data_IF_895078060278
#
_entry.id   IF_895078060278
#
_cell.length_a   1.000
_cell.length_b   1.000
_cell.length_c   1.000
_cell.angle_alpha   90.00
_cell.angle_beta   90.00
_cell.angle_gamma   90.00
#
_symmetry.space_group_name_H-M   'P 1'
#
loop_
_entity.id
_entity.type
_entity.pdbx_description
1 polymer ?
#
# COMPACT_ATOMS: atom_id res chain seq x y z
N UNK A 1 -9.27 -1.85 34.88
CA UNK A 1 -8.99 -2.08 33.92
C UNK A 1 -8.99 -2.82 32.57
N UNK A 2 -10.13 -2.92 31.48
CA UNK A 2 -9.71 -4.30 31.18
C UNK A 2 -8.83 -4.48 30.89
N UNK A 3 -7.74 -5.75 30.40
CA UNK A 3 -6.96 -6.23 29.83
C UNK A 3 -7.37 -6.04 28.19
N UNK A 4 -6.66 -5.24 27.66
CA UNK A 4 -6.98 -5.24 26.21
C UNK A 4 -6.18 -6.76 25.41
N UNK A 5 -7.26 -7.45 24.69
CA UNK A 5 -6.60 -8.64 24.15
C UNK A 5 -5.32 -8.39 23.15
N UNK A 6 -4.65 -8.87 23.10
CA UNK A 6 -3.20 -8.84 22.11
C UNK A 6 -3.66 -8.05 20.33
N UNK A 7 -4.52 -8.47 20.06
CA UNK A 7 -5.15 -8.09 18.98
C UNK A 7 -5.49 -6.86 18.98
N UNK A 8 -6.89 -6.05 19.73
CA UNK A 8 -6.78 -4.73 19.96
C UNK A 8 -6.06 -4.10 20.30
N UNK A 9 -4.85 -4.36 21.34
CA UNK A 9 -3.62 -3.47 20.85
C UNK A 9 -2.85 -3.63 19.68
N UNK A 10 -2.75 -4.66 19.20
CA UNK A 10 -2.10 -4.51 17.46
C UNK A 10 -3.17 -3.58 16.75
N UNK A 11 -4.41 -3.57 16.72
CA UNK A 11 -5.28 -2.73 16.38
C UNK A 11 -4.81 -1.51 16.14
N UNK A 12 -4.91 -1.23 17.89
CA UNK A 12 -4.84 0.41 18.14
C UNK A 12 -3.06 0.70 17.65
N UNK A 13 -2.07 0.22 18.21
CA UNK A 13 -0.72 0.46 17.13
C UNK A 13 -0.72 0.93 16.26
N UNK A 14 -1.46 0.17 15.00
CA UNK A 14 -1.52 0.32 13.55
C UNK A 14 -2.33 1.62 13.46
N UNK A 15 -3.26 2.38 14.30
CA UNK A 15 -4.27 3.31 13.92
C UNK A 15 -3.02 4.34 14.52
N UNK A 16 -2.49 4.07 15.35
CA UNK A 16 -1.18 5.35 16.29
C UNK A 16 -0.74 5.53 15.44
N UNK A 17 0.12 3.99 14.41
CA UNK A 17 0.91 4.80 13.49
C UNK A 17 0.70 5.40 12.36
N UNK A 18 -0.99 5.11 12.09
CA UNK A 18 -1.26 5.70 10.84
C UNK A 18 -1.23 7.15 11.02
N UNK A 19 -2.66 7.56 12.21
CA UNK A 19 -2.41 8.98 12.30
C UNK A 19 -1.21 9.55 12.26
N UNK A 20 -0.07 9.15 13.21
CA UNK A 20 0.94 9.59 13.49
C UNK A 20 1.83 9.92 11.93
N UNK A 21 1.53 9.57 11.38
CA UNK A 21 1.71 9.22 9.31
C UNK A 21 1.09 10.42 8.77
N UNK A 22 -0.26 10.82 9.22
CA UNK A 22 -0.84 11.54 8.77
C UNK A 22 -0.71 13.01 9.33
N UNK A 23 -0.53 13.03 10.84
CA UNK A 23 0.07 14.33 11.36
C UNK A 23 1.58 14.73 10.89
N UNK A 24 2.50 14.09 10.48
CA UNK A 24 3.50 14.48 10.10
C UNK A 24 3.17 14.62 8.69
N UNK A 25 2.44 14.21 7.44
CA UNK A 25 2.07 14.73 6.35
C UNK A 25 1.52 16.05 6.34
N UNK A 26 0.75 16.42 7.65
CA UNK A 26 -0.17 17.35 7.34
C UNK A 26 0.63 18.63 8.12
N UNK A 27 1.93 18.25 8.73
CA UNK A 27 2.87 19.66 9.11
C UNK A 27 3.77 19.20 8.12
N UNK A 28 3.78 19.23 7.37
CA UNK A 28 4.47 19.39 5.93
C UNK A 28 4.03 20.47 4.84
N UNK A 29 4.99 20.64 4.36
CA UNK A 29 4.72 21.67 3.53
C UNK A 29 3.39 21.12 2.34
N UNK A 30 3.47 19.73 2.25
CA UNK A 30 1.93 19.65 1.67
C UNK A 30 0.47 18.70 2.65
N UNK A 31 -0.05 19.02 2.55
CA UNK A 31 -1.44 19.07 3.50
C UNK A 31 -2.03 17.52 3.14
N UNK A 32 -1.28 16.33 2.05
CA UNK A 32 -1.51 15.27 1.46
C UNK A 32 -2.16 14.29 2.99
N UNK A 33 -3.71 14.02 3.12
CA UNK A 33 -3.85 13.11 3.82
C UNK A 33 -4.19 11.65 3.31
N UNK A 34 -3.23 10.68 3.42
CA UNK A 34 -2.96 9.35 3.02
C UNK A 34 -4.27 8.71 2.84
N UNK A 35 -5.28 8.67 3.71
CA UNK A 35 -6.58 8.21 3.90
C UNK A 35 -7.56 8.35 2.92
N UNK A 36 -7.26 10.22 2.82
CA UNK A 36 -8.41 10.61 1.41
C UNK A 36 -8.01 9.87 0.10
N UNK A 37 -6.38 9.79 0.06
CA UNK A 37 -5.62 9.20 -1.07
C UNK A 37 -6.24 8.23 -1.66
N UNK A 38 -6.33 7.60 -0.57
CA UNK A 38 -6.61 5.62 -0.10
C UNK A 38 -8.41 5.71 -0.61
N UNK A 39 -9.16 6.46 -0.03
CA UNK A 39 -10.56 6.37 -0.72
C UNK A 39 -10.39 6.92 -2.01
N UNK A 40 -10.26 7.87 -2.07
CA UNK A 40 -10.02 8.16 -3.73
C UNK A 40 -9.78 7.13 -5.01
N UNK A 41 -8.83 6.42 -4.46
CA UNK A 41 -8.14 5.24 -5.46
C UNK A 41 -9.52 3.76 -5.44
N UNK A 42 -9.65 3.77 -3.75
CA UNK A 42 -10.64 2.82 -3.92
C UNK A 42 -11.94 3.05 -4.68
N UNK A 43 -12.13 4.22 -4.66
CA UNK A 43 -13.54 4.70 -5.35
C UNK A 43 -13.37 4.49 -6.76
N UNK A 44 -12.08 4.81 -7.87
CA UNK A 44 -11.68 5.32 -8.83
C UNK A 44 -11.33 3.66 -8.95
N UNK A 45 -11.00 2.93 -8.92
CA UNK A 45 -10.21 1.50 -9.26
C UNK A 45 -11.89 0.34 -8.85
N UNK A 46 -12.41 0.59 -7.69
CA UNK A 46 -13.57 -0.49 -7.27
C UNK A 46 -12.88 -1.42 -6.47
N UNK A 47 -11.84 -0.76 -5.54
CA UNK A 47 -10.66 -1.74 -4.72
C UNK A 47 -11.50 -1.12 -2.89
N UNK A 48 -11.57 -2.35 -2.62
CA UNK A 48 -12.07 -2.22 -0.66
C UNK A 48 -10.78 -1.51 -0.31
N UNK A 49 -11.05 -0.58 0.54
CA UNK A 49 -10.34 0.36 1.00
C UNK A 49 -9.32 0.01 2.16
N UNK A 50 -9.84 -1.26 2.71
CA UNK A 50 -9.20 -2.08 3.61
C UNK A 50 -7.97 -2.66 2.93
N UNK A 51 -8.24 -3.15 1.67
CA UNK A 51 -6.98 -3.71 1.39
C UNK A 51 -5.96 -3.00 0.43
N UNK A 52 -6.30 -1.58 0.33
CA UNK A 52 -5.17 -0.53 0.08
C UNK A 52 -4.48 -0.07 1.19
N UNK A 53 -4.93 -0.01 2.35
CA UNK A 53 -4.85 0.06 3.30
C UNK A 53 -3.68 -0.72 4.16
N UNK A 54 -4.08 -2.32 3.80
CA UNK A 54 -3.62 -3.30 4.34
C UNK A 54 -2.42 -3.27 3.37
N UNK A 55 -1.98 -3.31 2.20
CA UNK A 55 -0.82 -3.17 1.83
C UNK A 55 0.16 -1.81 2.30
N UNK A 56 -0.47 -1.19 2.10
CA UNK A 56 0.66 0.09 2.59
C UNK A 56 1.01 -0.33 3.95
N UNK A 57 -0.04 -0.59 4.76
CA UNK A 57 0.81 -1.42 6.03
C UNK A 57 1.84 -2.00 6.12
N UNK A 58 1.62 -3.12 5.04
CA UNK A 58 2.60 -4.20 5.09
C UNK A 58 3.89 -3.88 4.60
N UNK A 59 3.90 -2.69 3.14
CA UNK A 59 4.69 -2.82 1.92
C UNK A 59 5.87 -1.65 3.29
N UNK A 60 5.04 -0.25 3.68
CA UNK A 60 5.56 0.58 4.13
C UNK A 60 5.14 1.02 5.45
N UNK A 61 5.02 0.51 6.29
CA UNK A 61 4.12 1.11 7.33
C UNK A 61 3.52 2.39 7.66
N UNK A 62 3.11 2.78 6.67
CA UNK A 62 2.70 4.20 5.84
C UNK A 62 3.39 5.53 5.87
N UNK A 63 4.62 4.75 5.61
CA UNK A 63 5.81 5.97 5.49
C UNK A 63 6.46 6.08 3.99
N UNK A 64 5.96 7.59 3.49
CA UNK A 64 5.78 7.85 2.28
C UNK A 64 6.91 7.81 1.78
N UNK A 65 8.02 7.24 2.47
CA UNK A 65 9.88 7.73 2.09
C UNK A 65 10.49 6.36 1.90
N UNK A 66 9.79 5.16 2.09
CA UNK A 66 10.18 4.08 2.43
C UNK A 66 10.70 3.90 1.15
N UNK A 67 11.76 2.86 1.37
CA UNK A 67 12.79 2.39 0.10
C UNK A 67 13.74 0.96 0.73
N UNK A 68 13.09 0.31 -0.20
CA UNK A 68 13.99 -1.38 -0.34
C UNK A 68 14.69 -1.38 -1.67
N UNK A 69 15.71 -1.92 -1.66
CA UNK A 69 16.44 -2.65 -2.76
C UNK A 69 16.43 -4.29 -3.14
N UNK A 70 16.00 -4.83 -4.10
CA UNK A 70 15.57 -5.71 -3.97
C UNK A 70 16.98 -6.72 -4.66
N UNK A 71 16.73 -7.95 -4.79
CA UNK A 71 18.19 -8.91 -4.92
C UNK A 71 18.32 -8.76 -6.59
N UNK A 72 17.30 -8.66 -7.38
CA UNK A 72 17.81 -8.16 -8.80
C UNK A 72 18.16 -6.68 -9.05
N UNK A 73 18.44 -5.99 -7.96
CA UNK A 73 18.74 -4.57 -8.02
C UNK A 73 17.50 -3.67 -8.53
N UNK A 74 16.74 -3.78 -8.46
CA UNK A 74 15.66 -2.99 -8.88
C UNK A 74 15.11 -2.24 -7.31
N UNK A 75 14.22 -1.42 -7.29
CA UNK A 75 13.84 -0.79 -6.18
C UNK A 75 12.86 -0.61 -6.02
N UNK A 76 12.26 -0.26 -4.44
CA UNK A 76 10.44 -0.06 -4.66
C UNK A 76 10.70 1.10 -4.01
N UNK A 77 9.49 1.76 -4.08
CA UNK A 77 9.61 3.35 -3.39
C UNK A 77 8.55 3.88 -3.05
N UNK A 78 8.29 4.01 -1.61
CA UNK A 78 6.71 5.04 -0.91
C UNK A 78 5.90 4.31 -0.52
N UNK A 79 4.96 4.51 -0.20
CA UNK A 79 3.66 3.88 0.19
C UNK A 79 3.37 2.15 0.33
N UNK A 80 3.47 2.30 -1.21
CA UNK A 80 2.82 0.95 -1.98
C UNK A 80 4.01 -0.07 -2.03
N UNK A 81 5.31 0.72 -1.79
CA UNK A 81 6.68 -0.01 -2.61
C UNK A 81 6.83 -0.13 -3.86
N UNK A 82 6.15 0.69 -4.63
CA UNK A 82 6.00 0.61 -6.25
C UNK A 82 7.52 0.51 -6.72
N UNK A 83 7.32 -0.93 -7.75
CA UNK A 83 9.11 -0.94 -8.41
C UNK A 83 9.06 -0.10 -9.94
N UNK A 84 9.97 0.43 -9.90
CA UNK A 84 9.64 1.64 -11.08
C UNK A 84 10.45 0.67 -12.41
N UNK A 85 11.17 -0.18 -12.24
CA UNK A 85 12.32 -0.82 -13.33
C UNK A 85 11.36 -2.17 -13.64
N UNK A 86 10.21 -2.59 -12.86
CA UNK A 86 9.13 -3.58 -13.18
C UNK A 86 8.21 -3.09 -14.10
N UNK A 87 7.84 -1.83 -13.60
CA UNK A 87 6.62 -1.20 -14.42
C UNK A 87 6.61 -0.20 -15.43
N UNK A 88 8.17 0.01 -16.38
CA UNK A 88 8.28 0.76 -17.48
C UNK A 88 7.39 1.42 -18.51
N UNK A 89 6.11 0.63 -18.75
CA UNK A 89 5.28 0.82 -19.53
C UNK A 89 4.20 1.64 -18.65
N UNK A 90 4.00 1.44 -17.65
CA UNK A 90 3.00 2.04 -16.57
C UNK A 90 3.39 3.38 -16.34
N UNK A 91 4.62 3.40 -16.01
CA UNK A 91 5.53 4.53 -15.73
C UNK A 91 5.24 5.55 -16.83
N UNK A 92 5.99 5.07 -17.88
CA UNK A 92 5.43 5.73 -19.16
C UNK A 92 4.34 6.27 -19.48
N UNK A 93 2.84 5.69 -19.04
CA UNK A 93 1.69 5.96 -19.25
C UNK A 93 1.18 7.45 -18.00
N UNK A 94 1.92 7.29 -17.25
CA UNK A 94 1.56 8.40 -15.97
C UNK A 94 2.23 9.18 -16.10
N UNK A 95 3.64 9.30 -17.36
CA UNK A 95 4.47 10.42 -17.15
C UNK A 95 5.76 10.54 -16.32
N UNK A 96 5.86 9.35 -15.51
CA UNK A 96 6.69 9.10 -14.62
C UNK A 96 7.98 8.93 -15.28
N UNK A 97 8.94 9.88 -15.55
CA UNK A 97 10.17 10.01 -15.80
C UNK A 97 11.56 9.40 -14.82
N UNK A 98 11.36 9.75 -13.38
CA UNK A 98 12.20 9.97 -12.53
C UNK A 98 12.02 8.78 -11.63
N UNK A 99 12.23 7.43 -11.16
CA UNK A 99 11.96 7.06 -9.60
C UNK A 99 11.49 7.96 -8.55
N UNK A 100 12.22 9.11 -8.15
CA UNK A 100 12.32 9.73 -7.20
C UNK A 100 10.84 10.20 -7.09
N UNK A 101 9.87 10.55 -7.69
CA UNK A 101 8.80 10.74 -8.42
C UNK A 101 8.07 9.87 -7.57
N UNK A 102 8.20 8.75 -7.49
CA UNK A 102 7.22 7.56 -6.61
C UNK A 102 7.00 7.92 -4.69
N UNK A 103 8.01 8.79 -4.48
CA UNK A 103 7.86 9.44 -3.06
C UNK A 103 6.91 10.40 -3.09
N UNK A 104 6.07 10.79 -3.92
CA UNK A 104 4.78 11.55 -4.02
C UNK A 104 3.37 10.67 -3.68
N UNK A 105 2.95 11.00 -2.55
CA UNK A 105 1.78 10.02 -1.60
C UNK A 105 0.55 9.88 -2.48
N UNK A 106 -0.01 10.53 -3.28
CA UNK A 106 -0.73 10.95 -4.41
C UNK A 106 -0.28 9.58 -5.42
N UNK A 107 0.60 10.27 -6.38
CA UNK A 107 0.71 9.48 -7.52
C UNK A 107 1.05 8.19 -6.97
N UNK A 108 2.12 7.49 -5.88
CA UNK A 108 2.65 6.16 -5.48
C UNK A 108 0.97 5.42 -5.05
N UNK A 109 0.09 5.83 -4.45
CA UNK A 109 -1.06 4.93 -3.97
C UNK A 109 -2.31 5.12 -6.33
N UNK A 110 -1.71 6.34 -6.48
CA UNK A 110 -2.56 5.89 -7.71
C UNK A 110 -1.81 4.87 -8.57
N UNK A 111 -0.29 4.80 -8.63
CA UNK A 111 0.22 3.65 -9.33
C UNK A 111 -0.57 2.40 -8.69
N UNK A 112 0.24 2.09 -7.40
CA UNK A 112 -0.05 1.03 -6.80
C UNK A 112 -1.55 0.30 -6.77
N UNK A 113 -2.67 1.47 -6.76
CA UNK A 113 -3.66 0.81 -6.97
C UNK A 113 -3.95 0.35 -8.37
N UNK A 114 -3.49 1.22 -9.35
CA UNK A 114 -3.80 0.89 -10.59
C UNK A 114 -3.26 -0.63 -11.05
N UNK A 115 -1.83 -1.30 -10.42
CA UNK A 115 -1.12 -2.26 -10.28
C UNK A 115 -2.00 -3.22 -9.78
N UNK A 116 -2.74 -3.30 -8.89
CA UNK A 116 -3.48 -4.05 -7.86
C UNK A 116 -4.65 -4.20 -8.87
N UNK A 117 -5.66 -3.05 -9.61
CA UNK A 117 -6.71 -3.84 -10.27
C UNK A 117 -6.40 -4.43 -11.68
N UNK A 118 -5.25 -3.96 -12.14
CA UNK A 118 -5.07 -4.91 -13.05
C UNK A 118 -4.52 -6.03 -13.23
N UNK A 119 -4.22 -6.73 -11.73
CA UNK A 119 -3.64 -7.94 -11.33
C UNK A 119 -5.55 -8.87 -10.83
N UNK A 120 -6.30 -7.92 -10.22
CA UNK A 120 -7.92 -8.51 -10.32
C UNK A 120 -8.60 -8.73 -11.23
N UNK A 121 -8.17 -7.76 -12.73
CA UNK A 121 -8.80 -8.08 -13.88
C UNK A 121 -8.10 -9.28 -14.37
N UNK A 122 -7.07 -9.57 -14.20
CA UNK A 122 -6.43 -10.61 -14.59
C UNK A 122 -6.92 -12.04 -13.65
N UNK A 123 -6.41 -12.03 -12.51
CA UNK A 123 -7.20 -13.33 -11.97
C UNK A 123 -8.58 -13.92 -11.36
N UNK A 124 -9.12 -12.72 -11.13
CA UNK A 124 -10.59 -12.01 -10.62
C UNK A 124 -10.75 -12.80 -9.28
N UNK A 125 -9.99 -12.48 -8.47
CA UNK A 125 -10.13 -12.28 -7.07
C UNK A 125 -8.93 -11.73 -6.34
N UNK A 126 -9.51 -11.15 -5.26
CA UNK A 126 -8.59 -10.50 -4.09
C UNK A 126 -7.26 -11.10 -3.79
N UNK A 127 -7.21 -12.26 -3.34
CA UNK A 127 -5.80 -13.28 -2.73
C UNK A 127 -4.97 -13.53 -3.78
N UNK A 128 -5.69 -13.49 -5.19
CA UNK A 128 -4.41 -13.78 -6.53
C UNK A 128 -3.80 -12.36 -6.99
N UNK A 129 -4.30 -11.41 -6.78
CA UNK A 129 -4.10 -10.17 -6.93
C UNK A 129 -3.13 -9.74 -6.32
N UNK A 130 -3.66 -9.66 -4.95
CA UNK A 130 -2.46 -9.39 -3.76
C UNK A 130 -1.07 -10.25 -4.27
N UNK A 131 -1.54 -11.76 -3.88
CA UNK A 131 -0.30 -12.47 -4.00
C UNK A 131 0.85 -11.88 -5.69
N UNK A 132 0.41 -11.93 -7.01
CA UNK A 132 0.69 -11.16 -7.61
C UNK A 132 1.53 -9.35 -7.86
N UNK A 133 1.00 -8.74 -7.10
CA UNK A 133 1.36 -7.67 -6.24
C UNK A 133 3.15 -8.02 -5.72
N UNK A 134 3.08 -8.72 -5.25
CA UNK A 134 4.28 -8.81 -4.63
C UNK A 134 5.18 -9.95 -5.21
N UNK A 135 4.57 -10.88 -6.08
CA UNK A 135 4.73 -11.60 -7.29
C UNK A 135 4.70 -12.48 -7.15
N UNK A 136 3.90 -13.13 -8.39
CA UNK A 136 2.87 -13.99 -8.98
C UNK A 136 3.96 -15.46 -8.99
N UNK A 137 5.01 -15.52 -9.28
CA UNK A 137 6.03 -16.88 -9.08
C UNK A 137 6.76 -17.12 -8.18
N UNK A 138 6.14 -15.72 -6.87
CA UNK A 138 7.28 -16.10 -5.82
C UNK A 138 6.50 -17.30 -4.95
N UNK A 139 7.17 -17.97 -3.86
CA UNK A 139 7.05 -18.67 -2.63
C UNK A 139 6.85 -16.95 -1.54
N UNK A 140 5.56 -16.49 -1.75
CA UNK A 140 5.21 -15.39 -1.03
C UNK A 140 3.77 -15.45 -0.06
N UNK A 141 3.31 -16.54 0.24
CA UNK A 141 1.90 -16.75 0.83
C UNK A 141 2.12 -16.30 2.31
N UNK A 142 3.57 -16.06 2.95
CA UNK A 142 3.50 -15.36 4.21
C UNK A 142 3.09 -13.52 3.72
N UNK A 143 3.06 -13.58 2.98
CA UNK A 143 3.21 -11.97 2.67
C UNK A 143 1.50 -11.90 2.10
N UNK A 144 0.83 -12.80 1.57
CA UNK A 144 -0.11 -12.44 1.41
C UNK A 144 -1.26 -12.92 2.78
N UNK A 145 -0.70 -13.62 3.66
CA UNK A 145 -1.30 -14.18 4.94
C UNK A 145 -1.60 -12.53 5.63
N UNK A 146 0.01 -11.95 6.01
CA UNK A 146 -0.18 -10.47 6.29
C UNK A 146 -0.68 -9.74 6.07
N UNK A 147 -1.06 -9.49 4.63
CA UNK A 147 -1.79 -8.26 3.61
C UNK A 147 -3.69 -8.70 4.24
N UNK A 148 -4.16 -9.94 4.19
CA UNK A 148 -5.04 -10.60 4.50
C UNK A 148 -5.74 -10.41 6.63
N UNK A 149 -4.66 -10.82 7.09
CA UNK A 149 -4.85 -10.25 8.53
C UNK A 149 -4.94 -8.92 8.78
N UNK A 150 -4.02 -8.21 8.07
CA UNK A 150 -4.34 -6.68 8.07
C UNK A 150 -5.99 -6.30 7.41
N UNK A 151 -5.89 -6.81 6.53
CA UNK A 151 -7.80 -6.41 5.71
C UNK A 151 -8.42 -6.79 7.02
N UNK A 152 -8.88 -7.89 8.18
CA UNK A 152 -9.30 -8.10 8.81
C UNK A 152 -9.31 -7.10 10.00
N UNK A 153 -8.09 -6.54 10.33
CA UNK A 153 -7.78 -5.94 11.40
C UNK A 153 -8.68 -4.54 10.88
N UNK A 154 -8.14 -3.67 9.57
CA UNK A 154 -8.77 -2.60 9.68
C UNK A 154 -10.50 -2.82 9.24
N UNK A 155 -10.85 -3.71 8.96
CA UNK A 155 -12.57 -3.67 9.02
C UNK A 155 -13.27 -3.99 10.58
N UNK A 156 -12.85 -4.25 11.04
CA UNK A 156 -12.68 -4.22 12.60
C UNK A 156 -12.50 -2.68 13.11
N UNK A 157 -11.58 -1.99 12.48
CA UNK A 157 -11.65 -0.45 13.06
C UNK A 157 -12.37 0.16 12.36
N UNK A 158 -12.91 -0.01 11.32
CA UNK A 158 -13.79 0.99 10.68
C UNK A 158 -14.92 0.46 10.50
#
# INVERSE_FOLDING_TARGET
MPLKTTRAWHIQRERESFEKVLEEVSSGKNTTNIHALVEKASLKYGIPKEILMAIISVESGFNPRAYNKNKDGTEDRGLMQVNYQHNLSLMKEYGITDPEQLYDPELNIEVGARILYENYKRFGNWVMAIKAYNGLKADNWDYVRKVLNKVSEFRRSY
#
